data_IF_194127519395
#
_entry.id   IF_194127519395
#
_cell.length_a   1.000
_cell.length_b   1.000
_cell.length_c   1.000
_cell.angle_alpha   90.00
_cell.angle_beta   90.00
_cell.angle_gamma   90.00
#
_symmetry.space_group_name_H-M   'P 1'
#
loop_
_entity.id
_entity.type
_entity.pdbx_description
1 polymer ?
#
# COMPACT_ATOMS: atom_id res chain seq x y z
N UNK A 1 -2.23 -1.56 12.09
CA UNK A 1 -0.89 -1.84 13.15
C UNK A 1 -1.45 -3.12 13.67
N UNK A 2 -0.40 -4.14 14.12
CA UNK A 2 -0.37 -5.25 14.77
C UNK A 2 -1.29 -4.90 16.16
N UNK A 3 -2.38 -5.75 15.73
CA UNK A 3 -3.75 -5.41 17.21
C UNK A 3 -3.18 -6.84 18.40
N UNK A 4 -2.21 -7.34 17.84
CA UNK A 4 -2.11 -9.14 18.76
C UNK A 4 -0.19 -8.59 19.48
N UNK A 5 -0.29 -8.88 20.32
CA UNK A 5 1.09 -8.77 21.47
C UNK A 5 2.04 -9.12 20.33
N UNK A 6 3.20 -9.18 19.59
CA UNK A 6 4.44 -10.20 19.30
C UNK A 6 4.52 -11.36 20.14
N UNK A 7 4.63 -11.01 21.33
CA UNK A 7 5.07 -12.59 22.27
C UNK A 7 4.16 -13.30 22.09
N UNK A 8 2.39 -13.34 22.06
CA UNK A 8 1.52 -14.61 21.71
C UNK A 8 1.44 -14.84 20.40
N UNK A 9 2.62 -14.62 19.66
CA UNK A 9 2.40 -15.44 18.32
C UNK A 9 3.69 -16.69 18.02
N UNK A 10 2.94 -17.84 18.22
CA UNK A 10 3.49 -19.01 18.56
C UNK A 10 4.49 -19.47 17.60
N UNK A 11 4.65 -19.31 16.53
CA UNK A 11 5.39 -19.37 15.49
C UNK A 11 6.59 -18.27 15.37
N UNK A 12 6.71 -17.47 16.27
CA UNK A 12 7.54 -16.60 16.31
C UNK A 12 8.86 -16.83 17.45
N UNK A 13 8.01 -17.40 18.63
CA UNK A 13 8.39 -18.13 19.51
C UNK A 13 9.37 -19.90 19.06
N UNK A 14 8.49 -20.47 18.49
CA UNK A 14 9.11 -21.27 17.54
C UNK A 14 10.58 -21.16 16.27
N UNK A 15 10.64 -19.98 16.08
CA UNK A 15 11.83 -19.08 15.34
C UNK A 15 12.98 -18.91 16.63
N UNK A 16 12.31 -18.68 17.48
CA UNK A 16 13.60 -17.89 18.59
C UNK A 16 14.06 -19.39 19.31
N UNK A 17 13.65 -20.21 19.65
CA UNK A 17 13.91 -21.41 19.85
C UNK A 17 14.62 -22.32 18.90
N UNK A 18 14.60 -22.34 17.50
CA UNK A 18 15.03 -22.65 16.27
C UNK A 18 16.70 -22.31 16.20
N UNK A 19 16.61 -21.23 16.65
CA UNK A 19 17.61 -20.30 16.53
C UNK A 19 18.68 -19.84 17.45
N UNK A 20 18.05 -20.63 18.74
CA UNK A 20 18.42 -20.38 20.17
C UNK A 20 18.55 -19.12 20.65
N UNK A 21 17.99 -18.49 20.72
CA UNK A 21 18.15 -17.04 21.00
C UNK A 21 16.31 -16.71 21.96
N UNK A 22 16.91 -15.73 22.89
CA UNK A 22 15.76 -15.15 23.88
C UNK A 22 15.43 -13.56 23.16
N UNK A 23 14.65 -13.22 22.68
CA UNK A 23 14.14 -12.22 22.22
C UNK A 23 13.10 -11.28 23.28
N UNK A 24 13.82 -10.18 23.43
CA UNK A 24 12.74 -9.23 24.10
C UNK A 24 12.11 -8.44 23.28
N UNK A 25 11.02 -8.18 23.17
CA UNK A 25 10.06 -7.63 22.04
C UNK A 25 9.74 -6.30 22.73
N UNK A 26 9.79 -5.28 21.90
CA UNK A 26 9.31 -3.94 21.80
C UNK A 26 8.42 -3.22 21.09
N UNK A 27 6.83 -3.52 21.23
CA UNK A 27 6.34 -2.86 20.25
C UNK A 27 5.57 -1.44 20.46
N UNK A 28 6.30 -0.72 19.11
CA UNK A 28 5.83 0.38 18.91
C UNK A 28 4.27 0.79 18.21
N UNK A 29 3.11 0.98 18.81
CA UNK A 29 1.68 1.00 17.87
C UNK A 29 1.36 1.99 17.11
N UNK A 30 1.95 3.62 18.00
CA UNK A 30 1.55 4.89 17.63
C UNK A 30 2.96 5.69 17.83
N UNK A 31 1.93 6.43 16.99
CA UNK A 31 3.54 7.34 16.84
C UNK A 31 4.76 7.32 16.90
N UNK A 32 4.77 6.63 16.05
CA UNK A 32 6.48 6.49 15.22
C UNK A 32 7.24 7.01 14.63
N UNK A 33 6.69 8.28 13.89
CA UNK A 33 7.53 9.03 13.18
C UNK A 33 7.89 10.56 14.28
N UNK A 34 7.20 10.59 15.22
CA UNK A 34 7.75 11.45 16.38
C UNK A 34 8.47 10.68 17.72
N UNK A 35 8.38 9.38 17.45
CA UNK A 35 9.24 8.31 18.56
C UNK A 35 10.54 8.75 17.97
N UNK A 36 10.55 7.87 16.54
CA UNK A 36 11.49 7.62 15.57
C UNK A 36 12.94 8.46 15.88
N UNK A 37 12.67 10.30 15.43
CA UNK A 37 13.69 10.70 15.49
C UNK A 37 14.62 11.12 16.67
N UNK A 38 13.83 10.97 17.74
CA UNK A 38 14.48 10.75 19.28
C UNK A 38 15.16 9.68 19.70
N UNK A 39 14.68 8.72 19.19
CA UNK A 39 15.33 7.55 19.82
C UNK A 39 16.62 6.76 18.71
N UNK A 40 16.37 7.08 17.35
CA UNK A 40 17.97 7.52 16.59
C UNK A 40 18.65 8.67 16.59
N UNK A 41 18.36 9.54 17.63
CA UNK A 41 19.08 10.94 17.84
C UNK A 41 20.01 10.61 19.19
N UNK A 42 19.25 9.72 19.97
CA UNK A 42 20.05 9.33 21.21
C UNK A 42 21.31 8.20 21.05
N UNK A 43 20.92 7.46 19.59
CA UNK A 43 22.28 6.38 19.60
C UNK A 43 22.04 5.62 20.63
N UNK A 44 20.53 4.56 21.07
CA UNK A 44 20.31 3.63 21.91
C UNK A 44 19.08 3.16 21.13
N UNK A 45 19.41 2.09 20.19
CA UNK A 45 18.19 1.36 19.81
C UNK A 45 18.15 0.14 19.95
N UNK A 46 17.34 -1.05 19.76
CA UNK A 46 17.44 -2.20 19.86
C UNK A 46 18.58 -2.84 18.84
N UNK A 47 19.16 -4.50 19.08
CA UNK A 47 20.00 -4.85 18.08
C UNK A 47 19.19 -5.06 16.90
N UNK A 48 17.96 -5.31 16.61
CA UNK A 48 17.06 -5.34 15.89
C UNK A 48 16.04 -4.62 15.72
N UNK A 49 15.69 -3.89 14.77
CA UNK A 49 14.70 -3.26 13.96
C UNK A 49 13.77 -3.70 12.86
N UNK A 50 12.77 -3.83 13.14
CA UNK A 50 12.04 -4.41 12.32
C UNK A 50 10.83 -3.79 11.39
N UNK A 51 10.67 -3.45 10.18
CA UNK A 51 10.33 -2.36 9.53
C UNK A 51 10.17 -1.21 9.94
N UNK A 52 11.12 -0.68 10.51
CA UNK A 52 11.29 0.68 11.07
C UNK A 52 12.41 1.69 11.01
N UNK A 53 12.96 1.40 9.74
CA UNK A 53 13.95 2.03 8.65
C UNK A 53 13.32 3.08 7.62
N UNK A 54 14.26 3.59 7.13
CA UNK A 54 14.20 4.32 5.68
C UNK A 54 15.49 4.15 4.92
N UNK A 55 15.75 4.75 3.46
CA UNK A 55 16.72 4.48 3.50
C UNK A 55 17.81 6.57 4.16
N UNK A 56 16.76 7.20 3.82
CA UNK A 56 17.31 8.31 4.67
C UNK A 56 17.94 8.26 5.93
N UNK A 57 17.14 7.41 7.04
CA UNK A 57 17.74 7.45 7.96
C UNK A 57 19.37 6.66 8.27
N UNK A 58 19.59 5.81 7.55
CA UNK A 58 21.32 5.68 7.36
C UNK A 58 22.42 6.20 6.66
N UNK A 59 21.69 7.51 6.12
CA UNK A 59 22.70 8.60 5.72
C UNK A 59 22.34 9.73 6.83
N UNK A 60 21.08 10.09 7.39
CA UNK A 60 21.22 10.88 8.46
C UNK A 60 21.86 10.14 9.68
N UNK A 61 21.79 9.16 10.20
CA UNK A 61 22.23 8.27 11.68
C UNK A 61 23.29 7.77 11.18
N UNK A 62 24.63 8.49 10.37
CA UNK A 62 25.10 7.66 10.61
C UNK A 62 26.21 7.11 11.08
N UNK A 63 26.64 5.58 11.50
CA UNK A 63 27.16 4.93 12.10
C UNK A 63 26.51 4.17 12.73
N UNK A 64 25.15 4.42 13.16
CA UNK A 64 23.94 4.04 14.00
C UNK A 64 23.39 2.29 13.74
N UNK A 65 23.74 2.28 12.29
CA UNK A 65 23.16 1.29 11.97
C UNK A 65 24.95 0.42 11.51
N UNK A 66 24.37 -1.34 11.23
CA UNK A 66 25.82 -1.79 10.65
C UNK A 66 25.12 -2.68 9.67
N UNK A 67 26.65 -2.45 8.77
CA UNK A 67 26.41 -3.17 7.40
C UNK A 67 26.42 -4.44 7.30
N UNK A 68 25.12 -5.17 6.73
CA UNK A 68 24.84 -6.01 6.93
C UNK A 68 25.20 -7.37 5.82
N UNK A 69 25.68 -6.74 4.58
CA UNK A 69 26.49 -7.11 3.38
C UNK A 69 27.89 -8.52 4.24
N UNK A 70 28.58 -8.50 4.85
CA UNK A 70 29.46 -8.94 5.33
C UNK A 70 28.93 -10.30 6.11
N UNK A 71 28.28 -9.75 6.77
CA UNK A 71 27.38 -10.78 8.27
C UNK A 71 26.42 -11.56 7.33
N UNK A 72 25.45 -11.21 6.44
CA UNK A 72 24.58 -12.07 5.10
C UNK A 72 25.97 -13.04 4.58
N UNK A 73 26.77 -12.35 4.20
CA UNK A 73 27.94 -13.54 3.09
C UNK A 73 28.66 -14.48 4.32
N UNK A 74 28.15 -14.00 5.41
CA UNK A 74 28.89 -15.37 5.90
C UNK A 74 28.10 -16.39 7.13
N UNK A 75 26.56 -15.72 7.54
CA UNK A 75 26.27 -16.40 8.42
C UNK A 75 24.38 -16.43 7.86
N UNK A 76 23.77 -16.22 7.01
CA UNK A 76 22.86 -15.80 6.22
C UNK A 76 22.21 -16.71 4.93
N UNK A 77 22.45 -17.92 4.68
CA UNK A 77 22.16 -18.32 3.43
C UNK A 77 20.89 -18.53 3.36
N UNK A 78 19.85 -18.49 3.91
CA UNK A 78 18.44 -18.11 2.98
C UNK A 78 18.60 -16.92 2.75
N UNK A 79 19.28 -15.57 2.70
CA UNK A 79 19.17 -14.57 2.17
C UNK A 79 20.28 -14.40 1.05
N UNK A 80 21.59 -15.36 1.32
CA UNK A 80 22.04 -15.52 0.05
C UNK A 80 21.17 -16.07 -1.81
N UNK A 81 20.33 -17.02 -0.99
CA UNK A 81 19.93 -17.96 -1.61
C UNK A 81 18.76 -16.80 -2.36
N UNK A 82 18.46 -16.25 -1.41
CA UNK A 82 17.24 -15.04 -2.20
C UNK A 82 17.98 -14.42 -3.10
N UNK A 83 19.26 -13.93 -2.48
CA UNK A 83 19.77 -12.66 -3.60
C UNK A 83 20.41 -13.15 -4.91
N UNK A 84 20.77 -14.89 -4.56
CA UNK A 84 20.80 -15.49 -5.91
C UNK A 84 19.55 -15.43 -7.14
N UNK A 85 18.57 -15.94 -6.36
CA UNK A 85 17.14 -16.33 -6.91
C UNK A 85 16.13 -14.91 -7.68
N UNK A 86 16.50 -13.71 -6.77
CA UNK A 86 15.98 -12.83 -7.42
C UNK A 86 17.15 -11.47 -6.89
N UNK A 87 17.93 -11.33 -7.85
CA UNK A 87 18.85 -10.51 -7.91
C UNK A 87 18.42 -8.63 -7.89
N UNK A 88 17.34 -8.63 -8.35
CA UNK A 88 16.85 -6.87 -7.83
C UNK A 88 16.69 -6.93 -6.51
N UNK A 89 16.47 -8.32 -5.62
CA UNK A 89 16.38 -7.72 -4.33
C UNK A 89 17.21 -7.16 -3.56
N UNK A 90 18.54 -8.20 -4.13
CA UNK A 90 20.15 -7.60 -3.45
C UNK A 90 20.35 -5.89 -3.81
N UNK A 91 19.57 -5.99 -5.45
CA UNK A 91 20.17 -4.30 -5.78
C UNK A 91 19.19 -3.61 -5.07
N UNK A 92 17.83 -3.78 -4.38
CA UNK A 92 17.06 -3.23 -3.68
C UNK A 92 17.78 -2.53 -2.88
N UNK A 93 18.15 -3.68 -1.70
CA UNK A 93 18.89 -3.85 -0.69
C UNK A 93 19.86 -2.76 -0.44
N UNK A 94 21.10 -2.74 -1.84
CA UNK A 94 22.31 -2.20 -1.63
C UNK A 94 22.35 -0.71 -2.13
N UNK A 95 22.87 -0.34 -0.83
CA UNK A 95 23.33 1.40 -1.58
C UNK A 95 23.98 1.74 -2.92
N UNK A 96 24.30 2.55 -3.07
CA UNK A 96 25.31 3.02 -4.19
C UNK A 96 26.57 2.97 -3.88
N UNK A 97 27.00 2.92 -2.66
CA UNK A 97 28.69 2.99 -1.91
C UNK A 97 28.62 1.48 -1.27
N UNK A 98 27.86 0.10 -1.91
CA UNK A 98 27.74 -1.21 -1.71
C UNK A 98 27.63 -1.54 -0.25
N UNK A 99 27.25 -1.02 0.64
CA UNK A 99 26.83 -2.04 1.68
C UNK A 99 24.95 -2.23 2.05
N UNK A 100 24.52 -2.89 2.78
CA UNK A 100 23.43 -3.34 2.97
C UNK A 100 22.99 -3.02 4.47
N UNK A 101 22.06 -1.98 4.87
CA UNK A 101 21.95 -1.55 6.17
C UNK A 101 20.18 -2.47 6.43
N UNK A 102 19.45 -2.60 5.45
CA UNK A 102 18.27 -3.09 6.40
C UNK A 102 17.94 -3.99 4.55
N UNK A 103 17.75 -5.36 5.35
CA UNK A 103 16.94 -6.36 3.86
C UNK A 103 15.79 -6.13 3.95
N UNK A 104 15.70 -7.07 2.31
CA UNK A 104 14.08 -6.75 1.78
C UNK A 104 13.35 -7.68 1.80
N UNK A 105 12.19 -7.96 1.22
CA UNK A 105 11.29 -8.85 1.64
C UNK A 105 11.23 -9.18 -0.12
N UNK A 106 10.35 -10.34 -0.79
CA UNK A 106 9.98 -10.92 -1.32
C UNK A 106 8.78 -11.57 -1.43
N UNK A 107 7.60 -11.34 -1.69
CA UNK A 107 6.19 -12.08 -2.36
C UNK A 107 5.74 -12.52 -3.56
N UNK A 108 5.42 -13.98 -4.16
CA UNK A 108 5.54 -13.86 -5.70
C UNK A 108 3.95 -13.38 -6.25
N UNK A 109 2.92 -13.82 -5.75
CA UNK A 109 1.94 -13.92 -5.91
C UNK A 109 1.10 -12.69 -5.17
N UNK A 110 0.85 -11.34 -6.29
CA UNK A 110 0.30 -10.08 -5.74
C UNK A 110 -0.27 -9.34 -7.27
N UNK A 111 -1.10 -8.48 -6.97
CA UNK A 111 -1.93 -7.57 -8.15
C UNK A 111 -1.05 -6.39 -8.65
N UNK A 112 -1.11 -6.39 -9.74
CA UNK A 112 -0.62 -5.13 -10.87
C UNK A 112 -0.85 -3.79 -9.88
N UNK A 113 -1.85 -3.77 -9.10
CA UNK A 113 -1.81 -2.24 -8.99
C UNK A 113 -2.23 -2.48 -7.19
N UNK A 114 -2.77 -1.97 -6.60
CA UNK A 114 -2.48 -1.44 -5.32
C UNK A 114 -4.24 -0.89 -4.80
N UNK A 115 -4.46 -0.75 -6.26
CA UNK A 115 -6.19 0.33 -6.05
C UNK A 115 -7.05 -0.54 -6.77
N UNK A 116 -8.59 -0.23 -6.11
CA UNK A 116 -9.65 -0.58 -7.32
C UNK A 116 -10.54 0.65 -7.00
N UNK A 117 -11.13 0.95 -8.34
CA UNK A 117 -12.57 1.66 -8.08
C UNK A 117 -13.71 1.05 -7.99
N UNK A 118 -14.18 1.46 -7.39
CA UNK A 118 -16.11 0.69 -6.89
C UNK A 118 -17.13 1.78 -7.16
N UNK A 119 -18.11 1.44 -7.55
CA UNK A 119 -19.06 2.15 -7.45
C UNK A 119 -20.66 1.45 -7.05
N UNK A 120 -21.10 1.40 -6.16
CA UNK A 120 -22.28 0.60 -5.89
C UNK A 120 -23.58 0.40 -7.28
N UNK A 121 -23.54 -0.40 -7.23
CA UNK A 121 -24.52 -1.55 -8.67
C UNK A 121 -25.82 -0.74 -8.15
N UNK A 122 -25.88 -1.75 -6.90
CA UNK A 122 -27.92 -1.20 -6.48
C UNK A 122 -28.18 0.43 -6.45
N UNK A 123 -27.10 0.83 -6.18
CA UNK A 123 -27.49 2.61 -6.35
C UNK A 123 -27.91 2.88 -7.63
N UNK A 124 -26.75 2.23 -8.90
CA UNK A 124 -27.01 2.63 -10.21
C UNK A 124 -28.42 1.90 -10.56
N UNK A 125 -28.67 0.70 -10.14
CA UNK A 125 -30.20 0.27 -10.41
C UNK A 125 -30.82 1.04 -10.15
N UNK A 126 -31.14 1.49 -8.78
CA UNK A 126 -32.41 2.27 -7.90
C UNK A 126 -32.73 3.66 -9.34
N UNK A 127 -31.44 4.40 -9.41
CA UNK A 127 -31.39 5.40 -9.95
C UNK A 127 -31.80 5.54 -11.75
N UNK A 128 -31.55 3.94 -12.26
CA UNK A 128 -31.64 4.27 -13.85
C UNK A 128 -30.67 4.25 -14.58
N UNK A 129 -29.63 3.94 -13.83
CA UNK A 129 -28.30 4.57 -14.83
C UNK A 129 -27.27 3.41 -14.82
N UNK A 130 -26.44 3.35 -15.99
CA UNK A 130 -24.82 2.52 -15.99
C UNK A 130 -23.95 3.19 -15.58
N UNK A 131 -22.70 2.03 -15.37
CA UNK A 131 -21.74 2.71 -14.54
C UNK A 131 -20.85 3.49 -15.28
N UNK A 132 -20.68 4.72 -15.05
CA UNK A 132 -19.84 5.76 -15.72
C UNK A 132 -18.87 5.50 -16.50
N UNK A 133 -18.52 5.94 -17.62
CA UNK A 133 -17.15 5.44 -19.01
C UNK A 133 -16.44 7.21 -19.02
N UNK A 134 -17.05 8.21 -18.87
CA UNK A 134 -16.58 9.45 -18.68
C UNK A 134 -16.62 10.29 -17.24
N UNK A 135 -15.52 11.41 -17.15
CA UNK A 135 -16.22 12.43 -15.99
C UNK A 135 -17.64 13.15 -15.83
N UNK A 136 -17.79 13.22 -17.39
CA UNK A 136 -19.28 14.08 -17.52
C UNK A 136 -20.30 13.06 -16.78
N UNK A 137 -20.69 11.81 -17.33
CA UNK A 137 -21.29 10.54 -17.08
C UNK A 137 -20.89 10.62 -15.39
N UNK A 138 -19.79 10.23 -14.84
CA UNK A 138 -19.81 10.49 -13.45
C UNK A 138 -20.50 11.19 -12.84
N UNK A 139 -20.08 12.87 -13.09
CA UNK A 139 -20.83 13.70 -12.00
C UNK A 139 -22.61 13.56 -12.33
N UNK A 140 -23.00 13.30 -13.33
CA UNK A 140 -24.70 12.95 -13.63
C UNK A 140 -24.81 11.20 -12.39
N UNK A 141 -24.15 10.71 -12.34
CA UNK A 141 -24.52 9.44 -11.25
C UNK A 141 -24.48 10.21 -10.42
N UNK A 142 -23.03 10.94 -10.02
CA UNK A 142 -22.92 11.10 -8.50
C UNK A 142 -24.46 12.31 -7.95
N UNK A 143 -24.31 13.32 -8.62
CA UNK A 143 -25.77 13.81 -8.61
C UNK A 143 -27.38 12.99 -8.39
N UNK A 144 -27.60 12.11 -9.41
CA UNK A 144 -28.48 11.12 -8.92
C UNK A 144 -28.65 10.39 -7.85
N UNK A 145 -27.18 10.12 -7.41
CA UNK A 145 -26.82 9.52 -5.98
C UNK A 145 -27.56 10.40 -4.93
N UNK A 146 -27.12 12.03 -5.11
CA UNK A 146 -27.37 12.79 -3.62
C UNK A 146 -28.55 12.74 -4.01
N UNK A 147 -29.35 13.20 -4.90
CA UNK A 147 -31.05 13.63 -4.89
C UNK A 147 -31.81 12.31 -5.17
N UNK A 148 -31.60 11.18 -5.58
CA UNK A 148 -32.73 10.02 -5.71
C UNK A 148 -32.92 8.98 -4.23
N UNK A 149 -32.06 9.04 -3.08
CA UNK A 149 -32.24 8.61 -2.34
C UNK A 149 -32.54 7.14 -2.79
N UNK A 150 -30.91 6.64 -2.87
CA UNK A 150 -30.48 5.24 -3.96
C UNK A 150 -30.59 4.15 -2.87
N UNK A 151 -30.53 4.82 -1.55
CA UNK A 151 -29.89 3.37 -0.38
C UNK A 151 -31.51 3.19 0.07
N UNK A 152 -32.90 4.10 -0.10
CA UNK A 152 -33.67 3.77 0.16
C UNK A 152 -34.45 4.47 1.90
N UNK A 153 -33.38 4.72 2.54
CA UNK A 153 -33.80 4.92 3.45
C UNK A 153 -34.47 5.94 3.98
N UNK A 154 -34.96 6.83 3.55
CA UNK A 154 -35.66 8.12 3.15
C UNK A 154 -35.22 8.87 4.13
N UNK A 155 -33.34 9.50 4.10
CA UNK A 155 -32.32 10.32 4.76
C UNK A 155 -32.11 10.88 4.07
N UNK A 156 -31.46 11.86 3.65
CA UNK A 156 -30.47 12.63 2.45
C UNK A 156 -29.05 12.41 3.70
N UNK A 157 -28.39 10.78 3.09
CA UNK A 157 -27.51 10.75 3.96
C UNK A 157 -26.21 9.97 3.04
N UNK A 158 -26.59 9.85 1.52
CA UNK A 158 -26.01 9.56 0.56
C UNK A 158 -24.63 10.53 0.61
N UNK A 159 -23.43 9.75 0.15
CA UNK A 159 -22.11 10.07 0.11
C UNK A 159 -21.82 9.99 -1.46
N UNK A 160 -21.95 10.76 -2.47
CA UNK A 160 -22.05 10.37 -3.91
C UNK A 160 -20.34 9.78 -3.97
N UNK A 161 -19.44 10.76 -3.70
CA UNK A 161 -18.22 10.35 -3.85
C UNK A 161 -17.54 10.23 -2.37
N UNK A 162 -16.37 9.49 -1.68
CA UNK A 162 -15.38 9.63 -0.61
C UNK A 162 -13.57 8.85 -1.49
N UNK A 163 -12.86 9.45 -0.95
CA UNK A 163 -11.69 9.19 -0.65
C UNK A 163 -10.98 9.76 0.14
N UNK A 164 -9.68 9.00 0.17
CA UNK A 164 -8.81 9.11 1.41
C UNK A 164 -7.77 9.90 1.39
N UNK A 165 -8.14 11.34 2.05
CA UNK A 165 -7.45 12.17 2.46
C UNK A 165 -6.33 13.28 1.61
N UNK A 166 -4.91 12.54 1.14
CA UNK A 166 -4.21 13.53 0.65
C UNK A 166 -4.57 13.14 -0.98
N UNK A 167 -4.02 14.32 -1.91
CA UNK A 167 -3.86 13.89 -3.42
C UNK A 167 -3.68 12.79 -4.06
N UNK A 168 -2.27 12.50 -3.29
CA UNK A 168 -1.04 11.17 -3.78
C UNK A 168 -1.46 10.63 -2.86
N UNK A 169 -2.94 9.58 -2.46
CA UNK A 169 -2.44 8.67 -1.64
C UNK A 169 -3.05 7.41 -3.05
N UNK A 170 -3.09 6.20 -2.22
CA UNK A 170 -3.71 4.99 -3.13
C UNK A 170 -5.15 4.95 -3.67
N UNK A 171 -5.88 5.70 -2.82
CA UNK A 171 -7.59 5.56 -2.71
C UNK A 171 -8.03 7.14 -2.87
N UNK A 172 -6.96 8.20 -3.35
CA UNK A 172 -6.66 9.67 -3.39
C UNK A 172 -7.51 10.00 -5.34
N UNK A 173 -7.34 11.25 -5.20
CA UNK A 173 -7.28 12.28 -6.35
C UNK A 173 -7.17 11.77 -7.72
N UNK A 174 -5.58 11.65 -7.50
CA UNK A 174 -4.30 10.98 -8.27
C UNK A 174 -4.86 10.20 -9.10
N UNK A 175 -5.74 9.26 -8.39
CA UNK A 175 -6.08 8.08 -9.47
C UNK A 175 -7.09 8.34 -10.53
N UNK A 176 -7.36 9.73 -10.52
CA UNK A 176 -8.20 10.16 -11.77
C UNK A 176 -7.20 10.53 -12.83
N UNK A 177 -6.21 10.77 -12.98
CA UNK A 177 -5.05 11.02 -13.43
C UNK A 177 -4.96 9.78 -14.74
N UNK A 178 -4.81 9.09 -14.79
CA UNK A 178 -5.28 7.80 -15.03
C UNK A 178 -6.15 7.98 -16.25
N UNK A 179 -7.23 8.30 -15.99
CA UNK A 179 -8.25 8.96 -16.96
C UNK A 179 -8.09 9.83 -17.84
N UNK A 180 -6.99 10.98 -17.91
CA UNK A 180 -5.98 11.66 -19.12
C UNK A 180 -5.08 11.16 -19.62
N UNK A 181 -4.56 9.69 -19.29
CA UNK A 181 -3.27 9.18 -19.95
C UNK A 181 -2.48 8.91 -19.14
N UNK A 182 -2.32 9.51 -18.07
CA UNK A 182 -1.03 9.42 -17.33
C UNK A 182 -0.91 8.68 -16.63
N UNK A 183 0.20 7.92 -16.62
CA UNK A 183 0.52 6.65 -16.34
C UNK A 183 0.95 6.74 -14.59
N UNK A 184 0.24 6.16 -13.87
CA UNK A 184 0.85 6.29 -12.29
C UNK A 184 1.95 5.42 -12.04
N UNK A 185 2.75 5.16 -11.29
CA UNK A 185 3.08 4.37 -10.97
C UNK A 185 2.96 4.34 -8.81
N UNK A 186 2.46 3.40 -8.33
CA UNK A 186 2.02 3.41 -6.90
C UNK A 186 3.22 3.70 -5.90
N UNK A 187 3.05 4.02 -4.78
CA UNK A 187 4.26 5.01 -3.73
C UNK A 187 4.83 5.69 -4.42
N UNK A 188 4.15 6.56 -5.30
CA UNK A 188 5.24 7.66 -5.73
C UNK A 188 4.52 8.95 -4.88
N UNK A 189 5.05 8.89 -3.64
CA UNK A 189 4.74 10.60 -3.28
C UNK A 189 5.11 11.53 -3.37
N UNK A 190 6.48 11.89 -4.17
CA UNK A 190 6.76 13.03 -5.23
C UNK A 190 6.05 13.42 -5.77
N UNK A 191 4.96 12.70 -6.97
CA UNK A 191 4.68 12.93 -8.18
C UNK A 191 5.29 12.82 -9.14
N UNK A 192 6.40 11.69 -9.37
CA UNK A 192 6.89 11.53 -10.93
C UNK A 192 6.42 10.93 -11.21
N UNK A 193 6.71 10.47 -12.20
CA UNK A 193 5.80 9.52 -13.74
C UNK A 193 6.70 9.42 -14.78
N UNK A 194 6.97 8.63 -15.59
CA UNK A 194 7.90 8.78 -16.76
C UNK A 194 6.85 8.84 -17.90
N UNK A 195 7.31 9.25 -19.09
CA UNK A 195 6.71 9.50 -20.24
C UNK A 195 7.78 9.82 -21.35
N UNK A 196 7.75 8.67 -22.32
CA UNK A 196 8.72 8.82 -23.35
C UNK A 196 10.08 8.71 -22.78
N UNK A 197 10.25 7.89 -21.59
CA UNK A 197 11.65 7.77 -21.15
C UNK A 197 12.17 8.97 -20.47
N UNK A 198 11.19 9.99 -20.22
CA UNK A 198 11.58 11.58 -19.65
C UNK A 198 10.74 11.28 -18.14
N UNK A 199 11.85 11.20 -17.27
CA UNK A 199 11.01 11.55 -15.62
C UNK A 199 10.68 13.37 -15.66
N UNK A 200 8.75 12.99 -15.27
CA UNK A 200 8.18 14.59 -15.07
C UNK A 200 7.71 14.44 -13.81
N UNK A 201 6.97 15.68 -13.51
CA UNK A 201 6.11 16.09 -12.12
C UNK A 201 5.26 16.31 -12.33
N UNK A 202 3.90 15.41 -12.15
CA UNK A 202 2.26 15.67 -12.03
C UNK A 202 2.14 17.03 -11.75
N UNK A 203 2.31 17.53 -10.68
CA UNK A 203 2.19 18.40 -9.94
C UNK A 203 2.35 20.06 -10.89
N UNK A 204 3.19 19.87 -11.86
CA UNK A 204 3.61 21.39 -12.96
C UNK A 204 2.69 21.00 -14.28
N UNK A 205 1.61 19.77 -14.06
CA UNK A 205 1.63 19.46 -15.09
C UNK A 205 -0.01 19.87 -15.87
N UNK A 206 -0.25 20.47 -16.69
CA UNK A 206 -1.96 20.76 -17.43
C UNK A 206 -3.07 19.39 -16.76
N UNK A 207 -2.59 18.19 -16.49
CA UNK A 207 -3.32 17.19 -16.90
C UNK A 207 -3.81 17.18 -15.15
N UNK A 208 -3.04 17.56 -14.27
CA UNK A 208 -2.83 18.17 -12.42
C UNK A 208 -4.15 18.83 -11.97
N UNK A 209 -3.65 19.64 -12.83
CA UNK A 209 -4.90 21.13 -13.41
C UNK A 209 -6.39 20.21 -13.45
N UNK A 210 -6.34 20.28 -14.50
CA UNK A 210 -7.72 19.28 -14.99
C UNK A 210 -8.55 18.26 -14.12
N UNK A 211 -8.09 17.82 -12.71
CA UNK A 211 -7.94 17.11 -12.49
C UNK A 211 -8.72 17.93 -10.83
N UNK A 212 -7.93 18.63 -10.46
CA UNK A 212 -8.38 19.88 -9.55
C UNK A 212 -9.51 20.44 -9.85
N UNK A 213 -9.77 21.35 -11.32
CA UNK A 213 -10.78 21.60 -11.96
C UNK A 213 -12.12 20.94 -11.51
N UNK A 214 -12.09 19.81 -11.96
CA UNK A 214 -13.22 18.51 -12.03
C UNK A 214 -13.51 18.27 -10.64
N UNK A 215 -12.62 18.02 -9.86
CA UNK A 215 -12.54 17.90 -8.36
C UNK A 215 -13.43 18.71 -7.31
N UNK A 216 -12.73 20.10 -8.24
CA UNK A 216 -13.80 21.38 -7.49
C UNK A 216 -15.06 22.00 -8.08
N UNK A 217 -15.38 21.37 -8.87
CA UNK A 217 -16.90 20.75 -9.77
C UNK A 217 -17.54 20.28 -8.92
N UNK A 218 -17.22 18.86 -8.73
CA UNK A 218 -18.05 18.33 -7.72
C UNK A 218 -18.01 18.32 -6.27
N UNK A 219 -16.75 18.93 -5.97
CA UNK A 219 -17.09 19.71 -4.21
C UNK A 219 -18.11 20.85 -4.21
N UNK A 220 -18.48 21.60 -5.35
CA UNK A 220 -19.03 22.86 -4.86
C UNK A 220 -20.22 22.80 -5.66
N UNK A 221 -20.90 21.22 -5.66
CA UNK A 221 -22.08 20.98 -6.26
C UNK A 221 -22.59 20.04 -4.71
N UNK A 222 -21.76 19.30 -3.84
CA UNK A 222 -21.62 18.78 -2.43
C UNK A 222 -21.55 17.37 -2.85
N UNK A 223 -20.97 17.01 -4.03
CA UNK A 223 -20.78 15.60 -4.43
C UNK A 223 -19.71 14.49 -3.75
N UNK A 224 -18.96 15.40 -2.93
CA UNK A 224 -17.24 14.62 -2.46
C UNK A 224 -17.92 14.92 -1.44
N UNK A 225 -17.61 13.72 -0.12
CA UNK A 225 -17.28 13.73 1.20
C UNK A 225 -16.63 14.96 1.65
N UNK A 226 -17.52 15.83 2.59
CA UNK A 226 -16.79 17.45 2.98
C UNK A 226 -15.62 16.85 3.80
N UNK A 227 -15.74 15.51 4.51
CA UNK A 227 -14.67 15.49 5.53
C UNK A 227 -13.32 14.42 4.62
N UNK A 228 -13.56 14.15 3.20
CA UNK A 228 -12.33 13.11 2.57
C UNK A 228 -11.33 14.23 2.66
N UNK A 229 -10.86 15.56 2.52
CA UNK A 229 -10.01 15.86 2.56
C UNK A 229 -8.86 15.63 4.03
N UNK A 230 -9.70 15.46 5.06
CA UNK A 230 -8.73 16.01 6.41
C UNK A 230 -9.29 14.86 6.86
N UNK A 231 -10.42 13.87 6.66
CA UNK A 231 -10.69 12.53 7.36
C UNK A 231 -9.20 11.59 7.32
N UNK A 232 -8.88 10.48 8.46
CA UNK A 232 -8.06 9.74 8.23
C UNK A 232 -8.24 8.29 7.78
N UNK A 233 -7.28 7.24 7.44
CA UNK A 233 -7.56 5.86 7.32
C UNK A 233 -9.12 5.26 8.15
N UNK A 234 -9.13 5.60 9.02
CA UNK A 234 -9.58 4.91 10.14
C UNK A 234 -11.30 5.17 9.63
N UNK A 235 -11.84 6.33 9.49
CA UNK A 235 -12.51 7.31 9.23
C UNK A 235 -13.18 6.69 8.05
N UNK A 236 -12.20 7.12 7.17
CA UNK A 236 -12.29 6.86 5.57
C UNK A 236 -12.96 4.66 5.56
N UNK A 237 -12.81 4.12 6.18
CA UNK A 237 -12.70 2.56 6.03
C UNK A 237 -14.09 2.71 6.97
N UNK A 238 -14.50 3.59 8.09
CA UNK A 238 -16.07 3.21 8.62
C UNK A 238 -17.01 3.63 8.40
N UNK A 239 -16.91 4.43 7.47
CA UNK A 239 -17.67 5.36 6.32
C UNK A 239 -18.54 4.52 5.27
N UNK A 240 -17.45 3.93 4.67
CA UNK A 240 -17.72 2.70 3.89
C UNK A 240 -18.51 1.78 4.11
N UNK A 241 -18.48 1.40 5.32
CA UNK A 241 -19.14 0.24 6.04
C UNK A 241 -19.85 0.54 6.36
N UNK A 242 -20.97 1.91 6.13
CA UNK A 242 -22.21 2.23 6.46
C UNK A 242 -23.27 1.86 7.13
N UNK A 243 -24.21 1.58 7.84
CA UNK A 243 -25.25 1.68 8.49
C UNK A 243 -25.92 0.52 8.96
N UNK A 244 -25.21 -1.03 9.59
CA UNK A 244 -25.83 -2.05 9.44
C UNK A 244 -25.79 -2.25 8.14
N UNK A 245 -26.77 -2.45 7.39
CA UNK A 245 -26.88 -3.49 5.58
C UNK A 245 -27.25 -1.81 4.33
N UNK A 246 -27.43 -0.76 5.26
CA UNK A 246 -27.61 0.49 4.69
C UNK A 246 -26.04 1.03 4.08
N UNK A 247 -26.19 0.36 2.72
CA UNK A 247 -24.67 1.42 2.33
C UNK A 247 -24.79 2.86 2.04
N UNK A 248 -23.41 4.00 2.71
CA UNK A 248 -23.76 5.54 2.68
C UNK A 248 -22.71 5.66 1.54
N UNK A 249 -22.10 4.78 0.63
CA UNK A 249 -20.74 5.30 -0.20
C UNK A 249 -21.43 5.34 -1.65
N UNK A 250 -21.24 5.79 -3.05
CA UNK A 250 -21.67 5.46 -4.03
C UNK A 250 -20.55 5.40 -4.97
N UNK A 251 -18.95 6.12 -4.80
CA UNK A 251 -18.18 6.03 -5.24
C UNK A 251 -16.91 5.98 -4.71
N UNK A 252 -16.18 4.77 -4.73
CA UNK A 252 -14.93 5.53 -3.66
C UNK A 252 -13.49 4.85 -4.86
N UNK A 253 -12.79 4.56 -3.77
CA UNK A 253 -11.70 3.37 -3.99
C UNK A 253 -11.45 2.70 -2.76
N UNK A 254 -10.63 1.72 -3.31
CA UNK A 254 -9.84 0.50 -1.90
C UNK A 254 -9.30 -0.27 -2.70
N UNK A 255 -9.02 -1.14 -1.72
CA UNK A 255 -7.90 -2.71 -1.87
C UNK A 255 -8.37 -3.46 -2.45
N UNK A 256 -10.07 -3.77 -1.48
CA UNK A 256 -10.68 -5.09 -1.86
C UNK A 256 -12.02 -4.87 -1.42
N UNK A 257 -13.17 -5.36 -1.99
CA UNK A 257 -14.44 -5.37 -1.38
C UNK A 257 -14.59 -5.45 -0.02
N UNK A 258 -14.32 -6.39 0.79
CA UNK A 258 -14.67 -6.91 1.76
C UNK A 258 -13.85 -5.97 2.88
N UNK A 259 -12.69 -6.02 2.49
CA UNK A 259 -11.90 -4.82 3.33
C UNK A 259 -12.43 -3.29 3.33
N UNK A 260 -12.79 -2.69 2.15
CA UNK A 260 -13.40 -1.50 2.01
C UNK A 260 -14.63 -1.23 2.79
N UNK A 261 -15.54 -2.13 2.57
CA UNK A 261 -17.42 -2.02 2.69
C UNK A 261 -17.53 -2.89 3.76
N UNK A 262 -16.64 -3.92 4.31
CA UNK A 262 -17.18 -4.65 5.10
C UNK A 262 -18.34 -6.09 4.44
N UNK A 263 -18.42 -6.99 5.61
CA UNK A 263 -19.35 -7.79 5.15
C UNK A 263 -20.79 -8.16 4.85
N UNK A 264 -21.23 -6.42 5.39
CA UNK A 264 -22.79 -6.59 5.48
C UNK A 264 -23.03 -5.15 3.89
N UNK A 265 -22.50 -4.77 3.76
CA UNK A 265 -22.82 -3.88 2.20
C UNK A 265 -21.42 -4.32 0.82
N UNK A 266 -20.71 -5.10 1.70
CA UNK A 266 -19.41 -4.99 0.55
C UNK A 266 -20.11 -5.87 -1.18
N UNK A 267 -21.35 -6.67 -0.98
CA UNK A 267 -22.24 -7.41 -2.40
C UNK A 267 -23.13 -6.63 -2.93
N UNK A 268 -22.80 -5.00 -2.59
CA UNK A 268 -23.55 -3.94 -3.39
C UNK A 268 -22.28 -3.43 -3.90
N UNK A 269 -21.97 -3.49 -4.34
CA UNK A 269 -20.53 -2.80 -4.57
C UNK A 269 -19.72 -3.26 -6.04
N UNK A 270 -19.36 -2.87 -6.99
CA UNK A 270 -18.64 -3.97 -8.12
C UNK A 270 -17.37 -2.92 -8.51
N UNK A 271 -16.44 -3.49 -8.84
CA UNK A 271 -15.25 -2.92 -9.70
C UNK A 271 -15.51 -2.26 -10.93
N UNK A 272 -15.14 -1.02 -10.81
CA UNK A 272 -14.83 -0.23 -11.90
C UNK A 272 -14.01 -0.22 -13.43
N UNK A 273 -14.29 -0.20 -14.57
CA UNK A 273 -13.28 -0.12 -15.02
C UNK A 273 -12.66 1.20 -15.23
N UNK A 274 -11.50 1.52 -15.46
CA UNK A 274 -11.18 2.58 -16.13
C UNK A 274 -11.56 3.87 -16.70
N UNK A 275 -12.21 5.16 -16.19
CA UNK A 275 -12.74 5.89 -17.18
C UNK A 275 -11.95 6.89 -18.27
N UNK A 276 -12.69 7.41 -19.05
CA UNK A 276 -11.97 8.52 -20.07
C UNK A 276 -12.41 9.99 -18.94
N UNK A 277 -11.33 10.72 -19.46
CA UNK A 277 -11.68 12.18 -18.67
C UNK A 277 -12.74 12.86 -19.72
N UNK A 278 -12.77 12.50 -21.36
CA UNK A 278 -14.10 12.61 -22.42
C UNK A 278 -13.90 11.94 -23.30
N UNK A 279 -14.93 11.94 -24.17
CA UNK A 279 -15.13 10.88 -25.23
C UNK A 279 -13.88 11.36 -26.40
N UNK A 280 -13.06 12.13 -26.55
CA UNK A 280 -11.86 12.64 -26.98
C UNK A 280 -10.91 12.33 -26.73
N UNK A 281 -10.71 11.27 -25.34
CA UNK A 281 -9.79 10.51 -24.77
C UNK A 281 -8.90 9.47 -25.81
N UNK A 282 -8.13 9.48 -25.84
CA UNK A 282 -7.50 8.81 -27.04
C UNK A 282 -6.67 7.27 -26.13
N UNK A 283 -5.56 7.69 -24.80
CA UNK A 283 -5.26 6.94 -24.01
C UNK A 283 -5.77 7.40 -22.70
N UNK A 284 -6.35 5.97 -21.90
CA UNK A 284 -6.12 6.17 -20.42
C UNK A 284 -5.53 4.83 -19.92
N UNK A 285 -4.65 5.55 -18.32
CA UNK A 285 -4.14 4.25 -18.46
C UNK A 285 -4.73 4.24 -16.57
N UNK A 286 -3.90 3.38 -15.96
CA UNK A 286 -4.32 2.86 -14.79
C UNK A 286 -3.09 2.28 -13.67
N UNK A 287 -2.94 3.03 -11.98
CA UNK A 287 -1.95 3.04 -11.11
C UNK A 287 -1.26 2.03 -11.55
N UNK A 288 0.24 1.77 -11.96
CA UNK A 288 0.86 0.13 -12.06
C UNK A 288 1.59 -0.07 -10.75
N UNK A 289 1.68 -1.33 -10.25
CA UNK A 289 2.32 -1.64 -8.79
C UNK A 289 3.51 -2.08 -9.82
N UNK A 290 4.87 -1.59 -10.25
CA UNK A 290 5.72 -1.61 -11.16
C UNK A 290 6.87 -2.69 -9.21
N UNK A 291 6.26 -3.42 -9.16
CA UNK A 291 7.26 -4.46 -8.29
C UNK A 291 6.95 -4.31 -6.81
N UNK A 292 6.10 -3.06 -6.78
CA UNK A 292 6.36 -2.28 -5.46
C UNK A 292 5.63 -3.64 -4.24
N UNK A 293 4.66 -3.88 -4.54
CA UNK A 293 3.64 -4.70 -3.85
C UNK A 293 4.16 -6.20 -3.56
N UNK A 294 5.65 -6.37 -4.60
CA UNK A 294 5.98 -7.65 -4.47
C UNK A 294 7.21 -7.50 -3.60
N UNK A 295 8.27 -6.49 -3.99
CA UNK A 295 9.09 -6.56 -3.24
C UNK A 295 8.52 -5.52 -2.06
N UNK A 296 9.97 -4.55 -1.31
CA UNK A 296 9.96 -3.68 -0.29
C UNK A 296 11.45 -4.15 0.46
N UNK A 297 11.74 -2.75 0.76
CA UNK A 297 13.24 -2.61 1.36
C UNK A 297 13.01 -2.35 2.88
N UNK A 298 13.97 -2.12 3.49
CA UNK A 298 14.23 -2.06 5.36
C UNK A 298 13.46 -2.91 6.07
N UNK A 299 13.34 -3.90 5.94
CA UNK A 299 12.82 -4.97 6.77
C UNK A 299 13.28 -5.15 8.03
N UNK A 300 14.62 -5.36 8.25
CA UNK A 300 15.18 -5.60 9.12
C UNK A 300 16.67 -4.76 9.32
N UNK A 301 16.50 -4.21 9.99
CA UNK A 301 17.89 -3.25 10.34
C UNK A 301 18.85 -3.84 11.98
N UNK A 302 20.37 -3.62 11.55
CA UNK A 302 20.76 -3.87 13.20
C UNK A 302 21.34 -2.92 13.45
N UNK A 303 21.87 -2.74 14.69
CA UNK A 303 22.09 -1.73 15.50
C UNK A 303 24.03 -1.73 14.95
N UNK A 304 24.52 -1.28 15.02
CA UNK A 304 26.17 -0.89 14.83
C UNK A 304 26.42 -1.72 16.16
N UNK A 305 26.31 -1.20 17.75
CA UNK A 305 26.34 -1.70 19.10
C UNK A 305 25.98 -2.97 19.11
N UNK A 306 25.28 -3.87 18.17
CA UNK A 306 24.74 -4.89 18.40
C UNK A 306 25.98 -5.87 19.27
N UNK A 307 25.46 -6.86 20.34
CA UNK A 307 26.81 -7.17 21.08
C UNK A 307 27.11 -8.55 20.31
N UNK A 308 26.11 -9.28 19.68
CA UNK A 308 26.15 -10.46 19.34
C UNK A 308 25.66 -10.48 17.90
N UNK A 309 26.04 -9.66 16.92
CA UNK A 309 25.90 -9.70 15.31
C UNK A 309 25.89 -11.06 14.93
N UNK A 310 26.59 -12.68 15.27
CA UNK A 310 26.19 -13.50 14.41
C UNK A 310 24.84 -13.95 15.08
N UNK A 311 24.42 -13.72 16.07
CA UNK A 311 22.97 -14.62 16.43
C UNK A 311 21.71 -13.65 16.00
N UNK A 312 22.07 -12.48 16.25
CA UNK A 312 21.36 -11.35 15.36
C UNK A 312 20.80 -11.59 13.72
N UNK A 313 21.92 -12.11 12.95
CA UNK A 313 21.89 -12.15 12.00
C UNK A 313 21.94 -13.40 11.46
N UNK A 314 21.99 -15.08 12.53
CA UNK A 314 21.29 -15.76 11.87
C UNK A 314 19.13 -15.75 12.76
N UNK A 315 19.28 -14.88 12.82
CA UNK A 315 17.87 -14.80 13.66
C UNK A 315 16.84 -14.21 12.53
N UNK A 316 17.91 -12.74 12.01
CA UNK A 316 17.35 -12.11 10.99
C UNK A 316 16.75 -13.11 9.56
N UNK A 317 18.26 -13.88 9.58
CA UNK A 317 17.92 -15.03 8.26
C UNK A 317 16.73 -16.02 8.42
N UNK A 318 16.36 -16.43 9.86
CA UNK A 318 15.31 -17.22 9.67
C UNK A 318 14.10 -17.16 8.93
N UNK A 319 14.00 -16.26 9.23
CA UNK A 319 12.56 -15.08 8.66
C UNK A 319 12.46 -15.53 7.00
N UNK A 320 13.87 -16.05 6.76
CA UNK A 320 14.11 -15.99 5.27
C UNK A 320 13.88 -17.68 4.76
N UNK A 321 13.74 -18.50 5.49
CA UNK A 321 12.99 -19.52 5.65
C UNK A 321 11.72 -19.76 5.14
N UNK A 322 11.61 -21.28 3.94
CA UNK A 322 10.30 -21.01 3.09
C UNK A 322 9.35 -20.83 4.14
N UNK A 323 9.09 -21.94 5.07
CA UNK A 323 8.12 -22.07 6.10
C UNK A 323 7.94 -20.59 6.82
N UNK A 324 8.88 -20.23 7.48
CA UNK A 324 8.56 -19.02 8.37
C UNK A 324 8.13 -17.96 7.19
N UNK A 325 8.56 -17.66 5.89
CA UNK A 325 8.68 -16.69 5.26
C UNK A 325 6.84 -16.88 4.97
N UNK A 326 6.30 -17.99 4.67
CA UNK A 326 4.44 -17.91 4.83
C UNK A 326 4.18 -17.38 6.08
N UNK A 327 4.68 -18.02 7.37
CA UNK A 327 3.96 -17.19 8.67
C UNK A 327 4.40 -15.85 8.73
N UNK A 328 5.17 -15.42 8.37
CA UNK A 328 5.55 -13.77 8.45
C UNK A 328 4.20 -12.89 7.87
N UNK A 329 3.88 -13.46 6.64
CA UNK A 329 2.73 -12.92 5.99
C UNK A 329 1.73 -13.35 6.45
N UNK A 330 1.48 -14.35 6.51
CA UNK A 330 -0.32 -15.32 7.27
C UNK A 330 -0.49 -15.21 8.21
N UNK A 331 0.60 -15.29 8.99
CA UNK A 331 0.51 -16.14 10.34
C UNK A 331 0.90 -17.30 10.87
N UNK A 332 1.00 -18.26 12.16
CA UNK A 332 1.38 -18.81 12.05
C UNK A 332 0.78 -20.55 11.19
N UNK A 333 1.44 -21.54 11.16
CA UNK A 333 0.80 -22.95 11.13
C UNK A 333 0.29 -22.98 13.01
N UNK A 334 0.87 -23.27 13.65
CA UNK A 334 0.39 -23.56 14.83
C UNK A 334 -0.62 -22.62 15.67
N UNK A 335 -0.64 -20.99 15.30
CA UNK A 335 -1.52 -20.38 15.14
C UNK A 335 -3.16 -20.48 14.44
N UNK A 336 -2.95 -21.66 13.86
CA UNK A 336 -4.06 -21.96 12.99
C UNK A 336 -4.71 -21.55 11.80
N UNK A 337 -3.46 -20.57 11.26
CA UNK A 337 -3.11 -19.71 10.26
C UNK A 337 -3.14 -20.04 8.57
N UNK A 338 -2.24 -21.27 8.73
CA UNK A 338 -1.83 -21.72 7.52
C UNK A 338 -2.30 -23.13 8.05
N UNK A 339 -2.33 -24.19 6.88
CA UNK A 339 -2.65 -25.82 6.98
C UNK A 339 -1.17 -26.07 6.65
N UNK A 340 -0.38 -26.87 7.44
CA UNK A 340 0.25 -27.93 6.07
C UNK A 340 -0.02 -28.96 6.20
N UNK A 341 -0.23 -29.39 4.49
CA UNK A 341 -0.71 -30.50 4.57
C UNK A 341 0.07 -31.85 4.28
N UNK A 342 1.50 -31.84 4.66
CA UNK A 342 1.96 -32.77 5.07
C UNK A 342 2.89 -33.40 3.53
N UNK A 343 2.71 -32.86 2.73
CA UNK A 343 2.98 -33.57 0.75
C UNK A 343 3.48 -32.37 0.46
N UNK A 344 4.11 -31.06 1.08
CA UNK A 344 4.75 -30.03 0.74
C UNK A 344 4.18 -29.16 -0.06
N UNK A 345 2.75 -29.08 0.38
CA UNK A 345 1.64 -28.12 -0.24
C UNK A 345 0.89 -27.23 1.02
N UNK A 346 0.59 -26.13 1.12
CA UNK A 346 -0.02 -25.32 1.93
C UNK A 346 -1.19 -24.76 2.04
N UNK A 347 -1.79 -23.90 2.49
CA UNK A 347 -3.00 -23.22 2.72
C UNK A 347 -3.97 -22.17 3.20
N UNK A 348 -3.82 -20.81 2.97
CA UNK A 348 -4.23 -19.67 3.87
C UNK A 348 -5.31 -20.43 4.36
N UNK A 349 -5.68 -20.46 6.02
CA UNK A 349 -6.97 -20.68 6.49
C UNK A 349 -7.69 -19.72 6.47
N UNK A 350 -9.28 -19.51 5.90
CA UNK A 350 -9.96 -18.46 6.95
C UNK A 350 -9.75 -18.08 8.56
N UNK A 351 -10.29 -17.11 9.05
CA UNK A 351 -10.91 -16.93 10.40
C UNK A 351 -11.59 -17.74 10.95
N UNK A 352 -11.21 -18.34 12.00
CA UNK A 352 -11.96 -18.77 12.53
C UNK A 352 -13.64 -18.05 13.15
N UNK A 353 -13.37 -17.07 13.46
CA UNK A 353 -14.83 -16.32 13.14
C UNK A 353 -15.03 -15.59 12.31
N UNK A 354 -16.07 -16.28 11.33
CA UNK A 354 -16.50 -15.75 9.94
C UNK A 354 -16.82 -14.03 10.19
N UNK A 355 -17.08 -13.80 11.28
CA UNK A 355 -17.19 -12.13 11.35
C UNK A 355 -15.91 -11.27 11.46
N UNK A 356 -14.63 -12.03 11.11
CA UNK A 356 -14.08 -10.95 10.97
C UNK A 356 -13.39 -11.32 9.72
N UNK A 357 -12.94 -9.93 8.99
CA UNK A 357 -12.29 -10.37 8.13
C UNK A 357 -11.13 -10.72 7.57
N UNK A 358 -10.74 -11.45 6.85
CA UNK A 358 -9.36 -12.34 6.41
C UNK A 358 -7.98 -11.32 6.13
N UNK A 359 -8.06 -10.13 5.81
CA UNK A 359 -7.42 -9.31 5.64
C UNK A 359 -6.81 -8.59 6.96
N UNK A 360 -7.65 -8.23 8.11
CA UNK A 360 -7.51 -7.98 9.40
C UNK A 360 -7.24 -8.97 9.77
N UNK A 361 -7.80 -10.44 9.75
CA UNK A 361 -7.15 -11.76 10.56
C UNK A 361 -5.89 -11.65 10.81
N UNK A 362 -5.26 -11.84 9.27
CA UNK A 362 -3.68 -10.96 8.41
C UNK A 362 -3.21 -10.27 9.75
N UNK A 363 -3.34 -9.37 9.85
CA UNK A 363 -2.39 -8.40 10.56
C UNK A 363 -2.72 -8.35 11.87
N UNK A 364 -3.69 -9.36 12.78
CA UNK A 364 -3.55 -9.93 14.04
C UNK A 364 -2.48 -10.72 14.38
N UNK A 365 -1.87 -11.69 13.04
CA UNK A 365 -1.32 -13.10 13.71
C UNK A 365 -0.18 -13.07 12.98
N UNK A 366 0.29 -12.05 12.28
CA UNK A 366 1.65 -11.63 11.64
C UNK A 366 2.21 -10.52 11.67
N UNK A 367 3.45 -10.49 10.72
CA UNK A 367 4.29 -8.79 10.79
C UNK A 367 3.24 -8.53 9.42
N UNK A 368 2.49 -9.47 8.47
CA UNK A 368 1.94 -9.04 7.43
C UNK A 368 3.27 -8.71 6.22
N UNK A 369 3.03 -7.45 5.73
CA UNK A 369 3.71 -6.71 4.42
C UNK A 369 4.76 -5.88 5.36
N UNK A 370 4.80 -5.91 6.75
CA UNK A 370 6.04 -5.48 7.63
C UNK A 370 7.34 -6.25 7.63
N UNK A 371 7.23 -7.52 8.02
CA UNK A 371 8.50 -8.55 7.74
C UNK A 371 8.95 -8.29 6.74
N UNK A 372 10.15 -9.11 7.03
CA UNK A 372 11.43 -9.20 5.90
C UNK A 372 11.12 -11.17 5.72
N UNK A 373 11.04 -11.41 4.20
CA UNK A 373 10.53 -12.55 3.74
C UNK A 373 10.82 -12.87 2.59
N UNK A 374 10.79 -14.39 2.15
CA UNK A 374 11.48 -14.58 0.80
C UNK A 374 10.47 -15.89 0.33
N UNK A 375 8.62 -15.18 0.01
CA UNK A 375 7.90 -16.10 -0.95
C UNK A 375 8.08 -16.54 -2.42
N UNK A 376 8.63 -18.34 -2.15
CA UNK A 376 9.23 -18.42 -3.31
C UNK A 376 8.25 -18.29 -4.54
N UNK A 377 8.58 -17.71 -5.80
CA UNK A 377 7.61 -18.27 -7.12
C UNK A 377 6.95 -20.05 -7.82
N UNK A 378 7.39 -20.96 -7.04
CA UNK A 378 7.16 -22.15 -6.78
C UNK A 378 6.72 -23.18 -5.37
N UNK A 379 6.37 -21.98 -4.67
CA UNK A 379 5.65 -22.51 -3.42
C UNK A 379 4.58 -22.91 -3.70
N UNK A 380 4.11 -23.80 -3.24
CA UNK A 380 2.64 -24.71 -3.73
C UNK A 380 1.51 -24.41 -2.66
N UNK A 381 1.16 -22.84 -2.32
CA UNK A 381 0.45 -22.43 -1.78
C UNK A 381 -0.77 -21.86 -2.08
N UNK A 382 -2.04 -22.66 -1.79
CA UNK A 382 -3.18 -22.08 -1.97
C UNK A 382 -3.41 -21.01 -0.97
N UNK A 383 -3.66 -19.70 -2.03
CA UNK A 383 -4.39 -18.20 -0.77
C UNK A 383 -5.34 -18.42 -0.89
N UNK A 384 -6.16 -17.68 0.28
CA UNK A 384 -7.24 -16.85 0.90
C UNK A 384 -8.33 -16.54 0.04
N UNK A 385 -9.47 -16.46 0.79
CA UNK A 385 -10.11 -16.36 -0.26
C UNK A 385 -10.38 -14.71 -0.45
N UNK A 386 -9.68 -13.54 0.42
CA UNK A 386 -9.28 -12.15 0.26
C UNK A 386 -8.31 -12.04 -0.93
N UNK A 387 -7.51 -12.97 -1.15
CA UNK A 387 -6.35 -12.64 -2.13
C UNK A 387 -6.55 -13.27 -3.68
N UNK A 388 -8.07 -14.25 -3.65
CA UNK A 388 -8.52 -14.56 -4.61
C UNK A 388 -9.58 -13.51 -5.31
N UNK A 389 -10.21 -12.63 -4.18
CA UNK A 389 -11.20 -11.97 -4.67
C UNK A 389 -10.52 -10.38 -5.02
N UNK A 390 -9.37 -10.16 -4.28
CA UNK A 390 -8.24 -9.30 -4.84
C UNK A 390 -7.79 -9.33 -6.43
N UNK A 391 -7.35 -10.47 -6.76
CA UNK A 391 -7.24 -10.62 -8.03
C UNK A 391 -8.16 -10.86 -8.91
N UNK A 392 -9.50 -10.83 -8.80
CA UNK A 392 -10.52 -10.86 -9.85
C UNK A 392 -11.22 -9.99 -10.06
N UNK A 393 -10.81 -9.13 -8.84
CA UNK A 393 -11.81 -7.31 -8.48
C UNK A 393 -10.62 -6.72 -9.34
N UNK A 394 -9.54 -6.56 -9.78
CA UNK A 394 -8.29 -6.53 -10.45
C UNK A 394 -8.03 -6.59 -11.57
N UNK A 395 -8.59 -7.65 -12.11
CA UNK A 395 -8.57 -8.31 -13.51
C UNK A 395 -9.42 -7.20 -14.71
N UNK A 396 -9.78 -6.49 -13.86
CA UNK A 396 -10.22 -5.46 -14.97
C UNK A 396 -9.59 -3.94 -15.10
N UNK A 397 -8.05 -4.36 -15.32
CA UNK A 397 -7.40 -3.53 -15.12
C UNK A 397 -6.61 -4.16 -16.01
N UNK A 398 -6.35 -5.54 -16.40
CA UNK A 398 -5.19 -6.34 -16.92
C UNK A 398 -4.86 -5.90 -18.24
N UNK A 399 -6.28 -5.57 -19.31
CA UNK A 399 -5.91 -4.85 -20.16
C UNK A 399 -5.33 -3.68 -20.78
N UNK A 400 -4.93 -2.82 -19.59
CA UNK A 400 -4.44 -1.77 -19.52
C UNK A 400 -2.76 -1.83 -19.43
N UNK A 401 -2.34 -2.97 -18.69
CA UNK A 401 -1.08 -3.61 -18.36
C UNK A 401 -0.67 -4.34 -19.24
N UNK A 402 -0.95 -5.19 -20.16
CA UNK A 402 -0.60 -6.22 -21.26
C UNK A 402 0.27 -4.82 -22.24
N UNK A 403 0.27 -3.77 -22.64
CA UNK A 403 0.63 -3.00 -23.50
C UNK A 403 1.85 -2.12 -23.13
N UNK A 404 2.25 -1.84 -21.50
CA UNK A 404 2.59 -1.01 -20.84
C UNK A 404 4.53 -0.64 -21.77
N UNK A 405 4.44 0.58 -21.96
CA UNK A 405 5.96 0.60 -22.63
C UNK A 405 6.49 0.95 -21.13
N UNK A 406 7.89 0.06 -21.10
CA UNK A 406 8.29 0.20 -20.03
C UNK A 406 9.17 1.58 -19.90
N UNK A 407 9.17 2.42 -20.80
CA UNK A 407 9.61 4.07 -20.75
C UNK A 407 8.65 5.14 -20.13
N UNK A 408 7.39 4.65 -20.45
CA UNK A 408 6.52 4.97 -19.52
C UNK A 408 6.45 4.94 -17.74
N UNK A 409 7.30 3.89 -17.32
CA UNK A 409 7.19 3.26 -15.88
C UNK A 409 8.21 3.91 -15.44
N UNK A 410 7.81 4.91 -13.82
CA UNK A 410 8.45 4.98 -13.15
C UNK A 410 9.13 4.14 -11.80
N UNK A 411 10.14 3.82 -11.91
CA UNK A 411 10.32 2.55 -10.95
C UNK A 411 10.92 3.08 -9.83
N UNK A 412 10.09 3.61 -8.76
CA UNK A 412 10.62 4.20 -7.65
C UNK A 412 10.96 3.84 -6.78
N UNK A 413 10.38 2.50 -6.16
CA UNK A 413 10.87 1.56 -5.72
C UNK A 413 12.44 1.41 -5.98
N UNK A 414 13.04 1.24 -6.77
CA UNK A 414 14.10 0.98 -7.30
C UNK A 414 15.13 1.75 -7.57
N UNK A 415 15.09 3.15 -7.47
CA UNK A 415 15.32 4.04 -7.85
C UNK A 415 16.65 4.57 -6.50
N UNK A 416 17.98 4.97 -6.46
CA UNK A 416 18.88 5.15 -5.73
C UNK A 416 19.68 6.36 -5.55
N UNK A 417 20.09 7.07 -4.59
CA UNK A 417 20.57 8.49 -4.54
C UNK A 417 21.76 8.57 -3.79
N UNK A 418 22.56 9.37 -4.41
CA UNK A 418 23.68 9.31 -3.12
C UNK A 418 23.07 10.04 -1.93
N UNK A 419 24.12 9.49 -0.86
CA UNK A 419 23.60 10.33 0.31
C UNK A 419 23.90 12.45 0.13
N UNK A 420 24.20 12.50 -0.78
CA UNK A 420 24.03 14.39 -0.64
C UNK A 420 22.62 14.32 -1.28
N UNK A 421 22.25 13.93 -2.18
CA UNK A 421 21.13 13.45 -3.02
C UNK A 421 20.00 13.63 -2.22
N UNK A 422 20.10 12.21 -1.28
CA UNK A 422 19.16 11.77 -0.36
C UNK A 422 18.68 13.60 0.31
N UNK A 423 19.79 13.95 1.09
CA UNK A 423 19.25 14.63 1.76
C UNK A 423 19.12 15.85 1.28
N UNK A 424 19.58 16.04 0.43
CA UNK A 424 18.72 17.57 -0.62
C UNK A 424 17.55 16.93 -0.98
N UNK A 425 16.77 16.02 -1.60
CA UNK A 425 15.37 15.62 -1.59
C UNK A 425 14.81 15.80 -0.93
N UNK A 426 15.11 15.46 0.32
CA UNK A 426 14.46 15.18 1.98
C UNK A 426 13.81 16.40 2.09
N UNK A 427 14.74 17.88 2.18
CA UNK A 427 14.68 19.00 2.35
C UNK A 427 13.56 19.68 1.57
N UNK A 428 13.86 19.39 0.18
CA UNK A 428 13.21 19.98 -0.82
C UNK A 428 11.68 19.09 -1.28
N UNK A 429 11.51 18.21 -0.72
CA UNK A 429 10.56 17.26 -0.76
C UNK A 429 9.69 17.55 0.51
N UNK A 430 9.76 17.78 1.51
CA UNK A 430 8.61 18.66 2.63
C UNK A 430 8.15 19.36 2.35
N UNK A 431 9.25 20.60 1.76
CA UNK A 431 8.68 21.99 1.10
C UNK A 431 7.98 22.04 -0.55
N UNK A 432 7.95 21.18 -0.85
CA UNK A 432 6.83 20.69 -1.83
C UNK A 432 5.83 20.11 -1.39
N UNK A 433 5.84 19.13 -0.74
CA UNK A 433 4.47 18.27 -0.05
C UNK A 433 3.88 19.69 0.47
N UNK A 434 4.35 20.16 1.54
CA UNK A 434 3.26 21.35 2.11
C UNK A 434 2.84 22.28 0.86
N UNK A 435 3.61 23.22 -0.23
CA UNK A 435 2.64 23.66 -1.07
C UNK A 435 2.09 22.85 -1.45
N UNK A 436 2.18 21.97 -2.15
CA UNK A 436 1.05 20.88 -2.92
C UNK A 436 0.26 21.17 -2.42
N UNK A 437 0.11 20.17 -1.15
CA UNK A 437 -1.05 19.99 0.12
C UNK A 437 -2.34 21.10 0.53
N UNK A 438 -1.64 22.19 1.10
CA UNK A 438 -2.08 23.22 0.61
C UNK A 438 -2.86 23.60 -0.45
N UNK A 439 -2.12 23.85 -1.71
CA UNK A 439 -2.61 23.88 -2.85
C UNK A 439 -3.81 23.49 -3.67
N UNK A 440 -3.76 22.47 -3.54
CA UNK A 440 -4.67 21.25 -4.27
C UNK A 440 -6.14 21.75 -3.53
N UNK A 441 -5.60 21.44 -2.19
CA UNK A 441 -6.66 21.12 -0.92
C UNK A 441 -7.79 22.44 -1.14
N UNK A 442 -6.97 23.55 -0.94
CA UNK A 442 -7.43 25.04 -0.97
C UNK A 442 -8.16 25.28 -2.79
N UNK A 443 -7.45 24.54 -3.83
CA UNK A 443 -8.29 24.52 -5.00
C UNK A 443 -9.68 23.52 -5.19
N UNK A 444 -9.81 22.71 -4.66
CA UNK A 444 -10.91 21.50 -4.37
C UNK A 444 -11.64 22.41 -3.64
N UNK A 445 -11.75 22.85 -2.23
CA UNK A 445 -12.96 23.22 -1.46
C UNK A 445 -12.89 24.41 -1.90
N UNK A 446 -12.42 25.16 -2.43
CA UNK A 446 -12.54 26.69 -2.67
C UNK A 446 -13.09 26.92 -3.89
N UNK A 447 -14.43 26.96 -4.12
CA UNK A 447 -14.78 27.20 -5.58
C UNK A 447 -14.71 28.99 -6.09
N UNK A 448 -14.50 29.78 -5.50
CA UNK A 448 -14.02 31.11 -5.36
C UNK A 448 -13.17 31.03 -6.46
N UNK A 449 -12.31 30.31 -5.97
CA UNK A 449 -10.61 30.41 -6.85
C UNK A 449 -10.24 29.74 -7.76
N UNK A 450 -9.48 30.61 -9.11
CA UNK A 450 -9.48 30.37 -10.11
C UNK A 450 -8.15 29.58 -10.25
N UNK A 451 -8.54 28.36 -10.88
CA UNK A 451 -7.18 27.30 -10.90
C UNK A 451 -6.68 27.47 -12.64
N UNK A 452 -6.32 28.81 -12.92
CA UNK A 452 -5.18 28.67 -14.12
C UNK A 452 -3.63 28.70 -13.44
#
# INVERSE_FOLDING_TARGET
SLTKDVNEMQWLQELEDACNVDVEWQQISADWDQKKPAMFASGEIPDILVCATADSDYVQYNGLFEDLKPLIEQYAPNLQQFFKDKPEAEALATTMEGQIYGTPKYQSVWPNTNTTMYINQEWLDAVDMEVPTTWDELEQVLIAFKEKDPNGNGQADEIPMDFNGGFNSAYGLNQLLGCTGLQLSSNNPQGYFAEDGQVKNYYVDERFKRVCQFAQKLWSQGLINPEAITQDYSKFQSVARGDGDTALVGFTWGWELGDRFGVNVSDQYISMPQMKENEDTEKICYSYDFYDLNYGGNRYSMSAKCANKEAAMKFIDGFYDEVVSMQVLFGGISDGCIADNGDGTYAVLPPQDPSIDPGTWKWTSSFADNGGMYIRDDLKLTLGTDMQAVTEEKAVYDPLFEDLDPQDIYPALFMKYSADDTNTLAMNQANINNITDQTWSAWVSDSSRDID
#
